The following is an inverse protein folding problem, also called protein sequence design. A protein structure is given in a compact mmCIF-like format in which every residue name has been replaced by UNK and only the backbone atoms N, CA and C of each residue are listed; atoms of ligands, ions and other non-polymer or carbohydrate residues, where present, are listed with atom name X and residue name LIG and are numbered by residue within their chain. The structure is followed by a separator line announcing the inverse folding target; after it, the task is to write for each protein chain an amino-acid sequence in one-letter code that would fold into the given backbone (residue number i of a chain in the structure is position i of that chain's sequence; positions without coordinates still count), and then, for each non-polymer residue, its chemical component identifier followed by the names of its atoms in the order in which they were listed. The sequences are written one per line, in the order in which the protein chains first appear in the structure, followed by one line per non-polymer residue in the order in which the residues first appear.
data_IF_331994669452
#
_entry.id   IF_331994669452
#
_cell.length_a   1.000
_cell.length_b   1.000
_cell.length_c   1.000
_cell.angle_alpha   90.00
_cell.angle_beta   90.00
_cell.angle_gamma   90.00
#
_symmetry.space_group_name_H-M   'P 1'
#
loop_
_entity.id
_entity.type
_entity.pdbx_description
1 polymer ?
#
# COMPACT_ATOMS: atom_id res chain seq x y z
N UNK A 1 -10.02 7.20 8.56
CA UNK A 1 -9.63 7.46 7.66
C UNK A 1 -8.84 9.15 7.64
N UNK A 2 -9.46 10.00 8.01
CA UNK A 2 -8.41 10.90 8.54
C UNK A 2 -7.85 11.05 9.14
N UNK A 3 -7.98 10.62 10.59
CA UNK A 3 -6.49 10.38 11.36
C UNK A 3 -5.40 8.95 10.97
N UNK A 4 -5.87 8.53 9.54
CA UNK A 4 -4.86 8.05 9.50
C UNK A 4 -3.67 8.32 7.71
N UNK A 5 -4.78 8.90 7.20
CA UNK A 5 -4.41 10.41 6.33
C UNK A 5 -3.03 11.30 6.92
N UNK A 6 -3.53 12.10 8.26
CA UNK A 6 -2.88 12.46 9.18
C UNK A 6 -1.24 12.16 9.77
N UNK A 7 -1.49 10.83 10.04
CA UNK A 7 -0.56 9.94 10.29
C UNK A 7 0.70 9.82 9.36
N UNK A 8 0.38 9.70 8.30
CA UNK A 8 1.14 9.49 7.09
C UNK A 8 1.50 10.39 6.48
N UNK A 9 1.06 11.50 6.28
CA UNK A 9 1.43 13.12 6.62
C UNK A 9 2.96 13.13 7.20
N UNK A 10 2.09 13.07 8.60
CA UNK A 10 3.72 13.13 9.72
C UNK A 10 4.58 12.32 9.58
N UNK A 11 4.38 10.88 8.78
CA UNK A 11 5.33 10.45 8.83
C UNK A 11 6.61 10.73 7.74
N UNK A 12 5.76 11.07 6.50
CA UNK A 12 6.54 11.73 5.30
C UNK A 12 7.02 13.00 5.50
N UNK A 13 6.55 13.75 6.53
CA UNK A 13 7.32 15.24 7.14
C UNK A 13 8.31 14.39 7.94
N UNK A 14 8.40 13.72 8.57
CA UNK A 14 9.18 13.37 9.77
C UNK A 14 10.57 12.72 9.02
N UNK A 15 9.95 11.57 8.04
CA UNK A 15 11.28 11.06 6.91
C UNK A 15 12.04 12.27 6.39
N UNK A 16 11.22 12.94 5.78
CA UNK A 16 11.85 14.25 5.01
C UNK A 16 13.20 14.82 5.69
N UNK A 17 12.41 15.34 7.14
CA UNK A 17 13.20 15.82 8.13
C UNK A 17 14.71 15.12 8.89
N UNK A 18 14.71 13.50 8.45
CA UNK A 18 15.60 13.04 9.03
C UNK A 18 16.84 12.59 7.79
N UNK A 19 16.18 12.85 6.88
CA UNK A 19 17.21 13.10 5.60
C UNK A 19 18.14 11.55 5.51
N UNK A 20 18.60 11.43 4.21
CA UNK A 20 19.23 10.18 3.71
C UNK A 20 17.95 8.96 2.99
N UNK A 21 18.52 7.84 3.08
CA UNK A 21 17.64 7.36 1.98
C UNK A 21 16.22 6.72 2.73
N UNK A 22 15.93 7.27 4.03
CA UNK A 22 14.57 7.35 4.86
C UNK A 22 13.46 9.07 4.01
N UNK A 23 14.72 9.95 3.61
CA UNK A 23 14.01 11.10 2.84
C UNK A 23 13.64 10.69 1.33
N UNK A 24 13.88 9.21 0.99
CA UNK A 24 13.09 8.94 -0.07
C UNK A 24 11.55 8.34 -0.21
N UNK A 25 11.08 8.00 1.01
CA UNK A 25 10.21 7.21 1.53
C UNK A 25 8.97 8.82 2.01
N UNK A 26 9.79 10.06 1.76
CA UNK A 26 8.57 11.08 2.45
C UNK A 26 7.64 11.35 0.95
N UNK A 27 7.99 11.14 -0.27
CA UNK A 27 7.18 11.50 -1.35
C UNK A 27 6.41 10.48 -1.57
N UNK A 28 6.40 8.69 -1.33
CA UNK A 28 5.69 7.64 -1.39
C UNK A 28 4.73 7.68 -0.11
N UNK A 29 4.97 8.21 1.17
CA UNK A 29 4.16 8.64 2.42
C UNK A 29 3.13 9.55 1.60
N UNK A 30 3.69 10.78 1.30
CA UNK A 30 3.14 11.61 0.92
C UNK A 30 1.93 11.25 0.15
N UNK A 31 2.25 11.02 -1.03
CA UNK A 31 1.21 10.32 -2.32
C UNK A 31 0.13 9.18 -1.61
N UNK A 32 0.54 8.44 -0.47
CA UNK A 32 -0.44 7.57 -0.13
C UNK A 32 -1.30 8.17 1.24
N UNK A 33 -0.84 9.45 1.69
CA UNK A 33 -1.99 10.11 2.58
C UNK A 33 -2.64 10.71 1.63
N UNK A 34 -2.82 11.25 0.18
CA UNK A 34 -3.30 11.89 -0.72
C UNK A 34 -4.81 10.44 -1.00
N UNK A 35 -3.56 9.42 -1.22
CA UNK A 35 -4.59 8.48 -1.74
C UNK A 35 -6.07 7.83 -0.67
N UNK A 36 -5.44 7.72 0.35
CA UNK A 36 -6.22 7.70 1.63
C UNK A 36 -7.51 8.55 1.77
N UNK A 37 -6.95 9.93 1.65
CA UNK A 37 -7.94 11.05 1.58
C UNK A 37 -8.73 10.59 0.11
N UNK A 38 -8.81 10.44 -0.72
CA UNK A 38 -9.33 9.84 -2.16
C UNK A 38 -9.89 8.73 -1.73
N UNK A 39 -9.63 7.67 -1.23
CA UNK A 39 -10.74 6.79 -0.54
C UNK A 39 -11.39 6.73 0.51
N UNK A 40 -11.36 8.11 0.80
CA UNK A 40 -12.36 8.64 2.18
C UNK A 40 -14.44 7.86 1.59
N UNK A 41 -14.72 6.92 2.68
CA UNK A 41 -15.84 6.38 2.13
C UNK A 41 -16.82 7.89 1.69
N UNK A 42 -17.10 8.73 2.39
CA UNK A 42 -17.82 9.85 1.71
C UNK A 42 -18.11 10.29 0.48
N UNK A 43 -16.55 10.22 -0.40
CA UNK A 43 -16.27 10.33 -1.57
C UNK A 43 -16.40 9.20 -2.56
N UNK A 44 -15.91 8.43 -2.05
CA UNK A 44 -17.08 6.78 -2.94
C UNK A 44 -18.46 6.96 -2.78
N UNK A 45 -18.60 7.44 -1.90
CA UNK A 45 -20.65 7.63 -1.74
C UNK A 45 -21.03 8.87 -3.06
N UNK A 46 -19.90 10.27 -2.82
CA UNK A 46 -20.47 10.73 -3.61
C UNK A 46 -20.42 10.63 -5.01
N UNK A 47 -19.42 9.48 -5.84
CA UNK A 47 -18.75 9.11 -6.70
C UNK A 47 -19.78 8.26 -7.41
N UNK A 48 -20.37 7.62 -6.32
CA UNK A 48 -21.59 6.21 -6.58
C UNK A 48 -22.46 7.11 -6.97
N UNK A 49 -23.34 8.42 -6.33
CA UNK A 49 -24.35 9.38 -6.50
C UNK A 49 -24.26 10.18 -7.75
N UNK A 50 -23.23 10.38 -8.55
CA UNK A 50 -22.63 10.99 -9.92
C UNK A 50 -22.82 12.16 -9.36
N UNK A 51 -21.90 12.53 -7.97
CA UNK A 51 -21.45 13.91 -7.68
C UNK A 51 -19.83 13.59 -7.79
N UNK A 52 -19.53 14.84 -8.31
CA UNK A 52 -17.53 14.89 -8.34
C UNK A 52 -17.14 15.39 -6.74
N UNK A 53 -16.88 14.59 -6.39
CA UNK A 53 -15.60 15.12 -5.49
C UNK A 53 -15.45 16.23 -5.20
N UNK A 54 -15.91 17.32 -4.50
CA UNK A 54 -15.32 18.85 -4.15
C UNK A 54 -14.01 18.77 -3.01
N UNK A 55 -13.76 18.25 -2.50
CA UNK A 55 -12.36 18.10 -1.58
C UNK A 55 -10.87 18.58 -2.80
N UNK A 56 -10.97 18.51 -3.70
CA UNK A 56 -9.96 19.24 -4.72
C UNK A 56 -9.14 20.58 -4.24
N UNK A 57 -8.10 20.96 -3.52
CA UNK A 57 -7.45 21.71 -3.97
C UNK A 57 -7.79 22.56 -4.96
N UNK A 58 -7.71 24.16 -4.89
CA UNK A 58 -9.07 24.64 -5.95
C UNK A 58 -7.60 25.04 -7.01
N UNK A 59 -6.31 25.22 -6.63
CA UNK A 59 -5.21 25.78 -7.61
C UNK A 59 -4.95 24.94 -9.00
N UNK A 60 -5.27 23.44 -8.65
CA UNK A 60 -5.05 22.25 -9.95
C UNK A 60 -6.58 22.43 -10.33
N UNK A 61 -6.24 22.69 -11.55
CA UNK A 61 -7.75 23.08 -12.93
C UNK A 61 -7.63 21.42 -13.03
N UNK A 62 -8.85 21.10 -13.24
CA UNK A 62 -9.29 19.66 -13.31
C UNK A 62 -9.35 19.63 -15.12
N UNK A 63 -8.53 19.79 -15.18
CA UNK A 63 -8.39 19.41 -17.27
C UNK A 63 -9.30 18.26 -17.51
N UNK A 64 -10.52 18.74 -18.04
CA UNK A 64 -10.83 17.18 -18.61
C UNK A 64 -9.85 16.74 -19.82
N UNK A 65 -9.59 15.24 -19.51
CA UNK A 65 -8.52 14.79 -20.48
C UNK A 65 -9.39 14.71 -21.82
N UNK A 66 -8.25 14.75 -22.81
CA UNK A 66 -8.94 14.89 -24.08
C UNK A 66 -8.84 13.55 -25.09
N UNK A 67 -8.72 12.29 -24.09
CA UNK A 67 -8.60 11.07 -24.70
C UNK A 67 -9.21 9.79 -23.77
N UNK A 68 -9.06 8.97 -24.65
CA UNK A 68 -9.61 7.36 -23.97
C UNK A 68 -8.48 7.15 -22.49
N UNK A 69 -9.16 7.16 -21.06
CA UNK A 69 -8.49 7.09 -20.07
C UNK A 69 -7.95 5.80 -19.82
N UNK A 70 -8.96 4.52 -20.47
CA UNK A 70 -8.01 3.27 -20.70
C UNK A 70 -7.29 2.66 -21.30
N UNK A 71 -6.06 2.58 -21.55
CA UNK A 71 -5.79 2.05 -22.76
C UNK A 71 -6.19 0.82 -23.05
N UNK A 72 -5.31 -0.08 -24.05
CA UNK A 72 -5.81 -1.67 -24.52
C UNK A 72 -6.27 -2.27 -23.24
N UNK A 73 -7.44 -3.38 -23.49
CA UNK A 73 -8.01 -3.47 -22.85
C UNK A 73 -6.82 -5.05 -23.03
N UNK A 74 -6.44 -5.74 -22.15
CA UNK A 74 -5.05 -7.11 -21.98
C UNK A 74 -6.50 -7.79 -22.55
N UNK A 75 -5.74 -8.55 -23.56
CA UNK A 75 -5.78 -10.01 -24.20
C UNK A 75 -5.90 -11.03 -23.46
N UNK A 76 -6.88 -11.60 -23.65
CA UNK A 76 -6.90 -12.97 -22.62
C UNK A 76 -5.89 -13.99 -22.88
N UNK A 77 -5.32 -13.80 -24.00
CA UNK A 77 -3.81 -14.82 -23.70
C UNK A 77 -2.75 -13.87 -22.68
N UNK A 78 -2.59 -12.63 -23.02
CA UNK A 78 -2.04 -11.79 -21.87
C UNK A 78 -2.16 -12.45 -20.32
N UNK A 79 -3.52 -12.65 -19.95
CA UNK A 79 -4.16 -12.73 -18.68
C UNK A 79 -3.52 -14.19 -18.52
N UNK A 80 -3.45 -15.24 -19.18
CA UNK A 80 -2.86 -16.61 -19.00
C UNK A 80 -1.41 -16.53 -18.77
N UNK A 81 -0.40 -15.57 -19.17
CA UNK A 81 1.05 -15.44 -19.10
C UNK A 81 1.31 -15.32 -17.64
N UNK A 82 0.52 -14.43 -16.57
CA UNK A 82 1.02 -14.24 -15.97
C UNK A 82 0.25 -15.12 -14.66
N UNK A 83 0.35 -16.05 -14.17
CA UNK A 83 0.02 -17.33 -12.80
C UNK A 83 1.12 -16.76 -12.15
N UNK A 84 0.54 -16.30 -11.35
CA UNK A 84 1.51 -16.33 -10.13
C UNK A 84 1.52 -17.22 -9.21
N UNK A 85 2.84 -17.86 -8.05
CA UNK A 85 3.02 -19.36 -7.90
C UNK A 85 1.88 -19.85 -7.81
N UNK A 86 2.04 -21.07 -7.45
CA UNK A 86 0.67 -22.08 -6.81
C UNK A 86 0.64 -21.62 -5.41
N UNK A 87 -1.07 -21.19 -4.83
CA UNK A 87 -1.11 -20.93 -4.06
C UNK A 87 -0.50 -21.88 -2.90
N UNK A 88 -1.20 -23.16 -2.99
CA UNK A 88 -0.49 -24.47 -2.04
C UNK A 88 1.06 -24.24 -2.01
N UNK A 89 1.39 -23.67 -2.82
CA UNK A 89 3.49 -23.80 -2.58
C UNK A 89 3.76 -22.87 -1.63
N UNK A 90 2.64 -21.46 -1.44
CA UNK A 90 3.25 -20.74 -0.80
C UNK A 90 2.77 -20.89 0.17
N UNK A 91 1.49 -21.52 0.66
CA UNK A 91 1.21 -22.10 2.16
C UNK A 91 2.15 -22.85 2.44
N UNK A 92 2.82 -23.78 1.74
CA UNK A 92 3.63 -24.72 2.28
C UNK A 92 4.99 -24.09 2.61
N UNK A 93 5.45 -23.14 1.88
CA UNK A 93 6.45 -22.83 2.18
C UNK A 93 6.55 -21.81 3.07
N UNK A 94 5.43 -21.10 3.76
CA UNK A 94 5.15 -19.82 4.88
C UNK A 94 5.32 -21.18 6.04
N UNK A 95 4.58 -22.17 5.73
CA UNK A 95 4.14 -23.17 7.21
C UNK A 95 5.35 -24.02 7.45
N UNK A 96 6.74 -24.25 6.54
CA UNK A 96 8.01 -24.59 6.93
C UNK A 96 8.89 -23.53 7.29
N UNK A 97 8.94 -22.31 6.67
CA UNK A 97 9.29 -21.14 7.57
C UNK A 97 9.05 -20.93 9.04
N UNK A 98 8.18 -20.93 9.00
CA UNK A 98 7.49 -20.44 10.39
C UNK A 98 7.63 -22.30 11.64
N UNK A 99 8.03 -22.93 10.90
CA UNK A 99 8.19 -24.34 11.68
C UNK A 99 9.84 -23.89 12.08
N UNK A 100 10.67 -23.45 11.17
CA UNK A 100 12.11 -23.37 11.14
C UNK A 100 12.61 -22.67 12.12
N UNK A 101 11.80 -21.30 11.90
CA UNK A 101 11.80 -20.43 13.04
C UNK A 101 11.17 -20.84 14.68
N UNK A 102 10.06 -21.17 14.72
CA UNK A 102 9.81 -21.30 16.29
C UNK A 102 10.77 -22.26 16.82
N UNK A 103 11.57 -23.36 16.05
CA UNK A 103 12.78 -24.31 16.36
C UNK A 103 13.77 -23.35 16.68
N UNK A 104 14.28 -22.79 15.93
CA UNK A 104 15.13 -21.34 16.20
C UNK A 104 15.31 -21.02 17.34
N UNK A 105 14.51 -20.45 17.58
CA UNK A 105 13.60 -19.33 18.94
C UNK A 105 13.51 -20.40 20.17
N UNK A 106 13.13 -21.41 20.02
CA UNK A 106 12.95 -22.55 21.37
C UNK A 106 14.50 -23.06 21.35
N UNK A 107 15.91 -23.51 20.62
CA UNK A 107 17.06 -23.67 20.65
C UNK A 107 17.68 -22.09 21.71
N UNK A 108 17.54 -20.83 21.00
CA UNK A 108 17.66 -19.78 21.30
C UNK A 108 17.61 -19.57 23.14
N UNK A 109 16.23 -19.85 23.26
CA UNK A 109 15.86 -19.80 24.75
C UNK A 109 16.16 -20.74 25.94
N UNK A 110 16.84 -22.00 25.10
CA UNK A 110 17.90 -23.22 26.08
C UNK A 110 18.88 -22.73 26.48
N UNK A 111 19.16 -21.67 26.32
CA UNK A 111 20.58 -21.22 26.80
C UNK A 111 20.85 -20.99 27.98
N UNK A 112 19.94 -20.44 28.81
CA UNK A 112 19.57 -20.35 30.76
C UNK A 112 19.70 -21.34 31.42
N UNK A 113 20.85 -22.06 32.07
CA UNK A 113 20.44 -22.51 32.95
C UNK A 113 20.17 -22.04 34.26
N UNK A 114 19.06 -22.48 34.86
CA UNK A 114 18.76 -22.23 36.18
C UNK A 114 19.35 -22.62 37.26
N UNK A 115 20.35 -22.26 37.65
CA UNK A 115 20.88 -22.48 38.91
C UNK A 115 19.80 -22.18 39.87
#
# INVERSE_FOLDING_TARGET
MERLADKLQALADRSAAKGGTKAKLAQPLADDAQFVRKLKPSSIKARAKGEAPTNQNPTQGVVAPSGPQLGKRPSPRAAKRGGGPNPWLVVGVCLAAGVVLAKWIDWRGHAHPRD
#
